data_IF_093250354649
#
_entry.id   IF_093250354649
#
_cell.length_a   1.000
_cell.length_b   1.000
_cell.length_c   1.000
_cell.angle_alpha   90.00
_cell.angle_beta   90.00
_cell.angle_gamma   90.00
#
_symmetry.space_group_name_H-M   'P 1'
#
loop_
_entity.id
_entity.type
_entity.pdbx_description
1 polymer ?
#
# COMPACT_ATOMS: atom_id res chain seq x y z
N UNK A 1 4.21 21.06 3.12
CA UNK A 1 4.94 20.05 3.37
C UNK A 1 5.88 21.12 4.62
N UNK A 2 6.47 20.33 5.85
CA UNK A 2 6.63 20.91 6.95
C UNK A 2 8.22 19.88 7.17
N UNK A 3 8.83 20.25 6.15
CA UNK A 3 10.62 19.83 6.28
C UNK A 3 11.31 20.78 7.34
N UNK A 4 9.95 21.83 8.10
CA UNK A 4 11.17 22.48 9.02
C UNK A 4 9.99 22.21 10.74
N UNK A 5 11.49 22.48 11.52
CA UNK A 5 9.95 22.14 12.67
C UNK A 5 10.74 23.63 13.91
N UNK A 6 10.08 23.96 14.35
CA UNK A 6 10.63 24.70 15.37
C UNK A 6 10.41 24.09 16.55
N UNK A 7 11.92 25.12 17.46
CA UNK A 7 12.53 24.42 18.59
C UNK A 7 11.38 24.26 19.64
N UNK A 8 10.26 25.30 19.55
CA UNK A 8 8.73 25.10 20.50
C UNK A 8 8.20 23.56 20.42
N UNK A 9 8.49 23.01 19.18
CA UNK A 9 7.44 21.92 18.93
C UNK A 9 8.30 20.91 19.02
N UNK A 10 9.56 20.67 19.06
CA UNK A 10 10.32 19.78 18.77
C UNK A 10 11.04 19.89 20.76
N UNK A 11 10.70 21.16 21.26
CA UNK A 11 10.56 20.67 23.00
C UNK A 11 9.30 19.79 22.98
N UNK A 12 8.07 20.07 22.83
CA UNK A 12 6.96 19.90 23.26
C UNK A 12 7.14 18.27 23.15
N UNK A 13 7.12 17.27 21.73
CA UNK A 13 8.04 16.21 21.58
C UNK A 13 8.02 15.94 22.50
N UNK A 14 10.02 16.34 22.83
CA UNK A 14 11.18 15.26 23.50
C UNK A 14 10.16 15.55 25.40
N UNK A 15 9.13 17.01 25.93
CA UNK A 15 9.09 16.59 27.12
C UNK A 15 7.84 15.57 26.83
N UNK A 16 7.32 15.18 25.91
CA UNK A 16 5.90 14.57 25.83
C UNK A 16 7.02 12.75 26.03
N UNK A 17 8.07 12.76 25.53
CA UNK A 17 8.60 11.25 25.65
C UNK A 17 9.32 11.18 26.53
N UNK A 18 9.58 12.56 27.52
CA UNK A 18 10.26 12.29 28.84
C UNK A 18 9.33 11.77 29.92
N UNK A 19 8.09 12.72 29.44
CA UNK A 19 6.78 11.89 30.70
C UNK A 19 7.17 10.23 30.61
N UNK A 20 6.69 10.28 29.27
CA UNK A 20 6.53 8.66 29.05
C UNK A 20 7.33 7.72 29.62
N UNK A 21 8.95 7.86 29.09
CA UNK A 21 9.88 7.29 30.05
C UNK A 21 9.96 7.66 31.50
N UNK A 22 9.23 8.61 32.36
CA UNK A 22 9.14 8.62 33.63
C UNK A 22 10.04 9.38 34.35
N UNK A 23 10.28 10.46 33.25
CA UNK A 23 11.49 11.63 33.75
C UNK A 23 10.45 12.81 34.18
N UNK A 24 10.49 12.82 35.42
CA UNK A 24 10.21 14.06 36.38
C UNK A 24 10.69 15.36 35.78
N UNK A 25 11.47 15.95 35.08
CA UNK A 25 12.22 16.98 35.30
C UNK A 25 11.87 17.28 33.79
N UNK A 26 11.01 18.12 33.40
CA UNK A 26 10.64 18.99 32.11
C UNK A 26 11.90 19.68 31.17
N UNK A 27 12.64 19.49 30.36
CA UNK A 27 13.59 20.15 29.15
C UNK A 27 13.07 22.08 29.82
N UNK A 28 13.71 22.77 30.13
CA UNK A 28 13.28 23.97 29.56
C UNK A 28 13.89 24.66 27.89
N UNK A 29 12.61 25.40 27.53
CA UNK A 29 13.23 26.10 26.16
C UNK A 29 14.65 26.71 25.94
N UNK A 30 15.01 27.26 27.10
CA UNK A 30 16.41 28.15 27.69
C UNK A 30 17.54 26.84 27.38
N UNK A 31 17.12 25.66 27.88
CA UNK A 31 18.01 24.63 27.69
C UNK A 31 18.56 24.39 26.66
N UNK A 32 17.25 23.94 25.83
CA UNK A 32 17.28 23.76 24.22
C UNK A 32 17.59 24.41 23.33
N UNK A 33 17.80 25.87 23.77
CA UNK A 33 18.12 27.12 22.60
C UNK A 33 19.89 26.63 23.03
N UNK A 34 20.22 26.40 23.92
CA UNK A 34 21.67 26.30 24.50
C UNK A 34 22.42 25.40 23.99
N UNK A 35 21.89 24.06 23.61
CA UNK A 35 21.92 22.99 22.96
C UNK A 35 21.84 22.68 21.49
N UNK A 36 21.07 24.20 21.34
CA UNK A 36 21.20 24.33 19.63
C UNK A 36 22.29 25.16 19.06
N UNK A 37 22.24 26.17 20.46
CA UNK A 37 23.80 27.37 19.66
C UNK A 37 25.37 26.51 19.97
N UNK A 38 25.25 25.31 20.66
CA UNK A 38 26.46 24.41 21.06
C UNK A 38 26.52 23.87 20.25
N UNK A 39 25.48 23.20 19.39
CA UNK A 39 25.45 22.01 18.19
C UNK A 39 25.37 22.81 16.81
N UNK A 40 25.16 23.98 16.86
CA UNK A 40 25.14 24.63 15.37
C UNK A 40 25.99 25.85 15.51
N UNK A 41 27.30 25.98 16.51
CA UNK A 41 28.11 27.47 16.55
C UNK A 41 28.10 27.81 15.14
N UNK A 42 28.84 26.98 14.41
CA UNK A 42 29.90 27.07 12.96
C UNK A 42 28.54 27.82 11.76
N UNK A 43 27.62 27.07 12.03
CA UNK A 43 26.17 27.63 11.01
C UNK A 43 25.81 28.59 11.49
N UNK A 44 25.49 29.01 12.77
CA UNK A 44 24.84 30.31 13.49
C UNK A 44 26.12 31.07 13.09
N UNK A 45 27.17 31.20 13.09
CA UNK A 45 28.45 31.82 13.10
C UNK A 45 28.23 32.67 11.16
N UNK A 46 28.28 31.53 10.59
CA UNK A 46 28.18 31.68 9.16
C UNK A 46 26.67 32.54 8.46
N UNK A 47 25.87 32.30 9.56
CA UNK A 47 24.42 32.98 9.41
C UNK A 47 23.50 32.12 8.75
N UNK A 48 23.73 30.64 8.37
CA UNK A 48 22.89 29.90 7.71
C UNK A 48 21.96 29.28 9.08
N UNK A 49 21.85 29.19 10.16
CA UNK A 49 20.54 29.57 11.47
C UNK A 49 20.38 30.85 11.68
N UNK A 50 19.57 30.91 11.86
CA UNK A 50 18.90 32.31 11.89
C UNK A 50 17.77 32.54 13.18
N UNK A 51 17.92 32.98 14.87
CA UNK A 51 17.46 33.14 15.32
C UNK A 51 16.00 34.23 15.22
N UNK A 52 14.71 33.76 14.98
CA UNK A 52 13.52 34.06 15.06
C UNK A 52 12.68 34.49 16.19
N UNK A 53 12.06 35.64 16.69
CA UNK A 53 11.81 35.69 17.48
C UNK A 53 9.35 35.40 17.61
N UNK A 54 9.01 35.05 18.91
CA UNK A 54 8.04 34.24 19.42
C UNK A 54 7.24 35.49 20.19
N UNK A 55 6.42 34.92 20.26
CA UNK A 55 5.51 35.84 21.83
C UNK A 55 5.17 35.02 22.65
N UNK A 56 5.66 34.78 23.45
CA UNK A 56 5.22 34.24 24.58
C UNK A 56 3.71 34.15 25.41
N UNK A 57 2.67 33.06 25.94
CA UNK A 57 1.98 33.28 26.67
C UNK A 57 1.63 34.91 27.49
N UNK A 58 3.12 35.51 28.17
CA UNK A 58 3.08 36.64 28.68
C UNK A 58 3.44 37.80 28.19
N UNK A 59 3.37 37.85 26.46
CA UNK A 59 3.71 38.76 25.98
C UNK A 59 4.97 39.52 25.51
N UNK A 60 5.78 38.73 25.96
CA UNK A 60 7.45 39.16 25.86
C UNK A 60 7.47 38.12 25.12
N UNK A 61 8.92 39.08 23.79
CA UNK A 61 9.47 38.61 22.65
C UNK A 61 10.58 37.68 22.84
N UNK A 62 10.27 35.58 22.58
CA UNK A 62 11.56 35.43 23.14
C UNK A 62 12.31 34.40 21.57
N UNK A 63 13.73 34.40 21.31
CA UNK A 63 14.18 33.92 20.35
C UNK A 63 13.79 32.27 20.27
N UNK A 64 13.64 31.81 19.10
CA UNK A 64 13.20 30.57 18.42
C UNK A 64 14.07 30.03 17.00
N UNK A 65 15.02 28.85 17.66
CA UNK A 65 15.46 28.45 15.61
C UNK A 65 14.17 27.33 14.98
N UNK A 66 14.29 27.98 13.90
CA UNK A 66 13.49 27.06 12.99
C UNK A 66 14.69 26.40 12.29
N UNK A 67 14.49 24.64 12.57
CA UNK A 67 15.55 23.55 12.13
C UNK A 67 14.95 22.57 11.11
N UNK A 68 16.18 22.49 10.01
CA UNK A 68 15.18 21.44 9.54
C UNK A 68 15.27 19.57 10.30
N UNK A 69 14.69 19.23 9.50
CA UNK A 69 14.18 17.73 10.41
C UNK A 69 15.92 17.19 10.42
N UNK A 70 17.00 17.12 9.59
CA UNK A 70 18.40 16.64 9.90
C UNK A 70 18.92 17.69 11.44
N UNK A 71 18.72 18.73 10.93
CA UNK A 71 18.87 19.86 12.66
C UNK A 71 18.60 19.03 13.60
N UNK A 72 17.18 18.74 13.63
CA UNK A 72 16.25 18.28 14.99
C UNK A 72 16.73 17.10 14.83
N UNK A 73 17.11 16.32 14.41
CA UNK A 73 17.81 14.84 14.52
C UNK A 73 19.34 14.99 15.39
N UNK A 74 19.89 16.41 14.76
CA UNK A 74 21.20 16.30 15.58
C UNK A 74 21.08 16.56 16.82
N UNK A 75 19.93 17.36 17.38
CA UNK A 75 19.50 18.10 18.75
C UNK A 75 19.85 16.80 19.49
N UNK A 76 19.13 15.87 19.07
CA UNK A 76 18.68 15.11 19.98
C UNK A 76 19.64 13.75 20.53
N UNK A 77 21.10 14.00 19.85
CA UNK A 77 21.84 13.51 20.85
C UNK A 77 22.28 13.35 22.29
N UNK A 78 21.73 14.27 22.80
CA UNK A 78 22.04 14.85 24.24
C UNK A 78 20.54 13.85 25.33
N UNK A 79 19.61 13.69 24.82
CA UNK A 79 18.51 12.68 25.18
C UNK A 79 18.63 11.15 25.51
N UNK A 80 17.83 10.55 26.25
CA UNK A 80 17.91 9.33 26.46
C UNK A 80 17.76 8.30 25.24
N UNK A 81 18.12 7.14 25.26
CA UNK A 81 17.56 6.45 24.23
C UNK A 81 16.53 6.44 23.22
N UNK A 82 15.86 6.46 24.63
CA UNK A 82 13.99 5.96 24.09
C UNK A 82 13.75 7.30 23.76
N UNK A 83 13.99 8.51 24.15
CA UNK A 83 13.43 9.37 23.84
C UNK A 83 14.18 10.22 22.70
N UNK A 84 15.09 10.06 22.43
CA UNK A 84 15.98 9.44 21.12
C UNK A 84 14.85 8.92 19.75
N UNK A 85 14.85 7.59 19.74
CA UNK A 85 14.06 6.85 19.38
C UNK A 85 13.05 7.02 18.94
N UNK A 86 12.19 7.60 19.99
CA UNK A 86 10.31 8.11 19.83
C UNK A 86 10.29 9.63 19.13
N UNK A 87 11.33 10.11 19.10
CA UNK A 87 11.33 11.56 18.53
C UNK A 87 11.65 11.74 17.25
N UNK A 88 12.61 10.62 17.02
CA UNK A 88 13.28 10.19 15.25
C UNK A 88 12.14 9.95 14.62
N UNK A 89 10.92 8.90 15.27
CA UNK A 89 9.90 8.06 14.57
C UNK A 89 8.95 9.17 14.48
N UNK A 90 9.20 10.06 15.51
CA UNK A 90 7.81 11.13 15.30
C UNK A 90 8.52 12.18 14.01
N UNK A 91 9.30 12.50 13.76
CA UNK A 91 9.87 13.36 12.53
C UNK A 91 10.13 12.34 10.92
N UNK A 92 10.45 11.06 11.59
CA UNK A 92 10.55 10.24 10.00
C UNK A 92 8.80 10.34 9.72
N UNK A 93 8.01 10.48 11.01
CA UNK A 93 6.42 10.16 10.40
C UNK A 93 6.06 11.42 9.54
N UNK A 94 6.72 12.58 10.23
CA UNK A 94 6.02 13.37 9.59
C UNK A 94 6.67 13.82 8.28
N UNK A 95 8.44 13.70 7.97
CA UNK A 95 8.59 13.48 6.77
C UNK A 95 7.52 12.85 6.04
N UNK A 96 7.16 12.04 6.20
CA UNK A 96 6.96 10.43 5.69
C UNK A 96 4.99 10.98 5.03
N UNK A 97 4.24 11.61 6.13
CA UNK A 97 3.34 12.13 5.69
C UNK A 97 3.63 13.47 4.87
N UNK A 98 4.41 14.10 4.53
CA UNK A 98 4.98 15.08 3.54
C UNK A 98 5.35 14.65 2.23
N UNK A 99 5.80 13.12 2.66
CA UNK A 99 5.91 12.38 0.83
C UNK A 99 5.12 11.12 0.78
N UNK A 100 3.67 10.97 1.93
CA UNK A 100 2.21 10.06 1.42
C UNK A 100 1.34 11.58 0.69
N UNK A 101 1.86 12.72 0.56
CA UNK A 101 1.07 14.02 -0.04
C UNK A 101 1.95 14.48 -1.10
N UNK A 102 3.21 14.13 -1.01
CA UNK A 102 3.63 14.09 -2.21
C UNK A 102 2.52 12.86 -3.32
N UNK A 103 2.00 13.44 -3.82
CA UNK A 103 1.55 13.14 -5.77
C UNK A 103 2.41 12.66 -5.57
N UNK A 104 2.71 11.04 -5.97
CA UNK A 104 3.65 10.57 -6.89
C UNK A 104 3.42 10.70 -7.55
N UNK A 105 3.98 11.72 -8.74
CA UNK A 105 3.56 11.95 -9.77
C UNK A 105 3.77 11.14 -10.68
N UNK A 106 2.55 11.09 -11.09
CA UNK A 106 1.42 10.13 -11.63
C UNK A 106 2.45 10.17 -13.09
N UNK A 107 3.41 9.25 -13.35
CA UNK A 107 4.06 9.16 -14.63
C UNK A 107 3.08 9.78 -15.57
N UNK A 108 3.55 10.88 -16.65
CA UNK A 108 2.32 10.60 -17.56
C UNK A 108 2.23 9.94 -18.80
N UNK A 109 1.65 9.36 -18.39
CA UNK A 109 1.26 7.99 -19.45
C UNK A 109 0.91 8.07 -20.05
N UNK A 110 1.25 8.82 -21.50
CA UNK A 110 0.86 8.70 -22.68
C UNK A 110 0.32 6.81 -22.46
N UNK A 111 -0.88 6.78 -22.22
CA UNK A 111 -1.52 5.43 -22.51
C UNK A 111 -0.94 4.80 -23.86
N UNK A 112 0.01 4.82 -24.23
CA UNK A 112 0.33 3.25 -25.26
C UNK A 112 -0.73 2.45 -24.19
N UNK A 113 -1.24 1.64 -24.56
CA UNK A 113 -2.01 0.22 -24.55
C UNK A 113 -1.11 -0.96 -24.47
N UNK A 114 -0.47 -0.88 -22.99
CA UNK A 114 0.26 -1.83 -23.09
C UNK A 114 -0.77 -3.13 -22.97
N UNK A 115 -0.25 -4.06 -24.38
CA UNK A 115 -1.59 -4.85 -23.98
C UNK A 115 -0.94 -6.04 -23.07
N UNK A 116 -1.58 -6.52 -22.25
CA UNK A 116 -1.59 -7.57 -20.75
C UNK A 116 -0.75 -8.66 -21.59
N UNK A 117 0.26 -9.12 -21.08
CA UNK A 117 0.78 -10.82 -21.52
C UNK A 117 -0.66 -11.46 -20.65
N UNK A 118 -0.77 -12.83 -21.49
CA UNK A 118 -1.80 -13.86 -20.95
C UNK A 118 -1.32 -15.09 -20.88
N UNK A 119 -1.29 -16.29 -19.90
CA UNK A 119 -0.92 -16.85 -19.65
C UNK A 119 -2.25 -18.35 -19.48
N UNK A 120 -2.55 -18.84 -20.62
CA UNK A 120 -4.18 -19.65 -20.36
C UNK A 120 -5.22 -18.86 -20.32
N UNK A 121 -5.44 -17.90 -20.91
CA UNK A 121 -6.06 -16.65 -20.90
C UNK A 121 -6.23 -15.95 -19.84
N UNK A 122 -4.98 -16.02 -18.48
CA UNK A 122 -4.83 -15.44 -17.37
C UNK A 122 -3.94 -13.94 -17.65
N UNK A 123 -4.67 -13.01 -17.09
CA UNK A 123 -3.35 -12.12 -17.30
C UNK A 123 -2.36 -11.92 -16.12
N UNK A 124 -0.95 -11.74 -16.70
CA UNK A 124 0.47 -12.15 -15.99
C UNK A 124 0.93 -11.46 -16.41
N UNK A 125 2.04 -10.64 -15.33
CA UNK A 125 3.24 -10.13 -15.93
C UNK A 125 4.29 -10.59 -15.94
N UNK A 126 5.31 -10.28 -16.42
CA UNK A 126 6.68 -10.93 -16.53
C UNK A 126 7.28 -10.42 -15.52
N UNK A 127 8.49 -11.17 -14.57
CA UNK A 127 9.35 -10.34 -13.71
C UNK A 127 10.38 -9.49 -14.53
N UNK A 128 10.77 -9.92 -15.55
CA UNK A 128 11.60 -9.01 -16.07
C UNK A 128 10.86 -7.73 -16.39
N UNK A 129 9.65 -7.45 -16.68
CA UNK A 129 9.21 -6.60 -16.82
C UNK A 129 8.83 -5.65 -15.42
N UNK A 130 8.37 -6.19 -14.74
CA UNK A 130 8.53 -5.67 -13.40
C UNK A 130 9.63 -4.88 -13.39
N UNK A 131 11.05 -5.59 -13.48
CA UNK A 131 11.86 -5.15 -12.56
C UNK A 131 12.57 -3.81 -12.92
N UNK A 132 12.51 -3.73 -14.76
CA UNK A 132 12.48 -2.34 -15.93
C UNK A 132 11.29 -1.43 -14.95
N UNK A 133 10.39 -1.93 -14.70
CA UNK A 133 8.94 -0.95 -13.95
C UNK A 133 9.55 0.06 -12.69
N UNK A 134 9.94 -0.94 -12.01
CA UNK A 134 10.30 0.08 -10.66
C UNK A 134 11.53 -0.01 -10.47
N UNK A 135 12.37 -0.47 -11.58
CA UNK A 135 13.88 0.23 -11.18
C UNK A 135 15.05 -0.59 -10.39
N UNK A 136 14.47 -1.95 -10.18
CA UNK A 136 14.77 -2.82 -9.04
C UNK A 136 15.11 -4.26 -10.26
N UNK A 137 16.53 -4.30 -9.50
CA UNK A 137 17.49 -5.70 -10.02
C UNK A 137 16.63 -7.20 -10.49
N UNK A 138 16.53 -7.97 -11.36
CA UNK A 138 15.69 -8.63 -11.75
C UNK A 138 16.19 -9.66 -10.53
N UNK A 139 17.50 -10.05 -10.09
CA UNK A 139 17.78 -11.26 -9.73
C UNK A 139 16.93 -10.74 -7.88
N UNK A 140 17.06 -9.62 -7.49
CA UNK A 140 16.19 -9.48 -6.17
C UNK A 140 14.75 -10.02 -6.02
N UNK A 141 14.39 -9.30 -7.49
CA UNK A 141 12.85 -10.22 -7.56
C UNK A 141 12.74 -11.59 -7.46
N UNK A 142 13.69 -12.15 -8.27
CA UNK A 142 13.69 -13.72 -8.16
C UNK A 142 14.18 -14.22 -6.83
N UNK A 143 14.65 -13.70 -6.35
CA UNK A 143 15.04 -14.01 -4.80
C UNK A 143 13.50 -13.74 -3.80
N UNK A 144 12.91 -12.88 -4.28
CA UNK A 144 11.97 -12.78 -3.16
C UNK A 144 10.39 -13.41 -3.56
N UNK A 145 10.25 -13.66 -5.11
CA UNK A 145 9.38 -14.41 -5.48
C UNK A 145 9.38 -15.74 -5.27
N UNK A 146 10.77 -16.48 -5.32
CA UNK A 146 10.98 -17.74 -5.16
C UNK A 146 9.95 -18.61 -5.85
N UNK A 147 9.17 -19.05 -4.69
CA UNK A 147 7.71 -20.17 -4.99
C UNK A 147 6.75 -19.56 -5.64
N UNK A 148 6.36 -18.34 -5.46
CA UNK A 148 5.30 -17.67 -5.77
C UNK A 148 5.28 -17.11 -6.87
N UNK A 149 6.55 -17.41 -8.03
CA UNK A 149 6.37 -16.80 -9.34
C UNK A 149 6.39 -17.93 -10.05
N UNK A 150 5.85 -17.99 -11.24
CA UNK A 150 5.30 -19.32 -11.96
C UNK A 150 6.99 -19.42 -12.97
N UNK A 151 7.83 -20.09 -13.43
CA UNK A 151 8.75 -20.65 -14.01
C UNK A 151 8.53 -21.74 -15.06
N UNK A 152 8.27 -20.58 -16.22
CA UNK A 152 7.79 -21.40 -17.72
C UNK A 152 9.05 -21.91 -18.30
N UNK A 153 9.18 -22.99 -18.46
CA UNK A 153 10.67 -23.98 -19.94
C UNK A 153 10.23 -24.51 -20.54
N UNK A 154 10.61 -25.09 -21.70
CA UNK A 154 9.92 -26.16 -22.44
C UNK A 154 8.98 -25.85 -23.34
N UNK A 155 7.86 -26.83 -23.15
CA UNK A 155 6.37 -27.04 -23.79
C UNK A 155 5.52 -25.40 -23.69
N UNK A 156 6.14 -25.37 -22.13
CA UNK A 156 5.19 -24.57 -21.49
C UNK A 156 5.54 -23.23 -22.15
N UNK A 157 6.30 -22.70 -21.70
CA UNK A 157 7.17 -21.67 -22.24
C UNK A 157 6.85 -21.71 -24.31
N UNK A 158 6.88 -22.60 -24.76
CA UNK A 158 6.25 -22.18 -26.18
C UNK A 158 4.93 -21.90 -26.34
N UNK A 159 3.69 -22.42 -25.74
CA UNK A 159 2.72 -22.05 -25.67
C UNK A 159 2.45 -20.93 -25.30
N UNK A 160 2.81 -20.55 -24.45
CA UNK A 160 3.09 -18.83 -23.99
C UNK A 160 3.67 -17.83 -25.18
N UNK A 161 4.98 -18.26 -25.80
CA UNK A 161 5.37 -17.76 -26.66
C UNK A 161 4.49 -17.39 -27.91
N UNK A 162 3.43 -18.67 -27.97
CA UNK A 162 2.65 -18.72 -28.88
C UNK A 162 1.30 -17.60 -28.76
N UNK A 163 0.56 -17.31 -27.65
CA UNK A 163 -0.31 -17.11 -26.92
C UNK A 163 0.04 -15.23 -26.71
N UNK A 164 1.85 -14.60 -26.88
CA UNK A 164 1.89 -13.52 -26.62
C UNK A 164 2.80 -13.56 -27.63
N UNK A 165 2.71 -13.56 -28.81
CA UNK A 165 3.39 -13.56 -30.40
C UNK A 165 3.84 -12.38 -30.65
N UNK A 166 3.66 -11.30 -29.80
CA UNK A 166 3.70 -9.79 -29.69
C UNK A 166 4.78 -9.63 -29.34
N UNK A 167 5.72 -10.45 -29.00
CA UNK A 167 7.09 -10.03 -28.17
C UNK A 167 7.67 -10.86 -28.91
N UNK A 168 9.17 -10.20 -28.89
CA UNK A 168 10.37 -10.92 -29.92
C UNK A 168 10.96 -11.84 -28.30
N UNK A 169 10.63 -13.26 -28.03
CA UNK A 169 11.09 -14.28 -27.37
C UNK A 169 12.35 -15.46 -27.98
N UNK A 170 12.81 -14.73 -29.21
CA UNK A 170 14.40 -15.60 -29.68
C UNK A 170 14.95 -16.20 -29.28
N UNK A 171 15.69 -14.93 -28.28
CA UNK A 171 17.00 -15.33 -27.22
C UNK A 171 16.47 -16.31 -25.57
N UNK A 172 15.15 -16.29 -25.28
CA UNK A 172 14.37 -16.47 -24.31
C UNK A 172 14.68 -17.78 -24.04
N UNK A 173 15.45 -18.66 -22.70
CA UNK A 173 15.01 -20.10 -22.51
C UNK A 173 14.24 -20.50 -21.08
N UNK A 174 13.45 -19.14 -20.62
CA UNK A 174 12.99 -19.35 -19.37
C UNK A 174 12.33 -18.41 -19.24
N UNK A 175 10.99 -18.14 -18.70
CA UNK A 175 10.41 -17.11 -18.47
C UNK A 175 9.57 -17.21 -17.11
N UNK A 176 9.74 -16.21 -15.98
CA UNK A 176 9.06 -16.15 -14.72
C UNK A 176 7.72 -14.98 -14.40
N UNK A 177 7.07 -15.51 -14.42
CA UNK A 177 5.55 -14.91 -14.58
C UNK A 177 5.01 -15.21 -13.09
N UNK A 178 4.90 -13.50 -13.20
CA UNK A 178 3.71 -13.20 -11.79
C UNK A 178 2.28 -12.68 -11.72
N UNK A 179 1.66 -13.65 -11.11
CA UNK A 179 -0.20 -13.25 -11.13
C UNK A 179 -0.26 -11.85 -10.12
N UNK A 180 -1.09 -11.16 -10.42
CA UNK A 180 -1.54 -9.69 -9.51
C UNK A 180 -1.25 -9.50 -8.28
N UNK A 181 -1.82 -10.98 -7.37
CA UNK A 181 -1.65 -10.91 -5.80
C UNK A 181 0.22 -10.49 -5.20
N UNK A 182 1.17 -11.29 -6.21
CA UNK A 182 2.72 -11.09 -6.31
C UNK A 182 3.21 -10.32 -6.53
N UNK A 183 2.77 -9.27 -8.12
CA UNK A 183 2.76 -8.15 -8.18
C UNK A 183 2.85 -7.16 -6.81
N UNK A 184 1.67 -7.05 -6.18
CA UNK A 184 0.87 -6.00 -5.38
C UNK A 184 2.26 -6.52 -3.92
N UNK A 185 1.99 -7.84 -3.92
CA UNK A 185 3.18 -8.08 -2.85
C UNK A 185 4.52 -7.30 -2.94
N UNK A 186 5.27 -8.07 -3.98
CA UNK A 186 6.35 -6.92 -4.47
C UNK A 186 6.73 -5.39 -4.55
N UNK A 187 5.37 -4.69 -4.83
CA UNK A 187 5.20 -3.50 -4.84
C UNK A 187 5.41 -2.66 -3.44
N UNK A 188 4.73 -3.55 -2.56
CA UNK A 188 4.16 -2.97 -1.09
C UNK A 188 5.52 -2.93 -0.56
N UNK A 189 6.23 -4.00 -0.57
CA UNK A 189 7.30 -4.42 0.37
C UNK A 189 8.73 -3.70 -0.16
N UNK A 190 8.59 -2.93 -1.43
CA UNK A 190 9.61 -1.72 -1.88
C UNK A 190 9.43 -0.32 -1.39
N UNK A 191 7.65 -0.39 -1.45
CA UNK A 191 6.97 1.46 -1.01
C UNK A 191 6.88 1.68 -2.11
N UNK A 192 6.64 1.07 -3.41
CA UNK A 192 6.19 1.38 -4.38
C UNK A 192 4.98 1.05 -5.15
N UNK A 193 4.11 0.76 -3.92
CA UNK A 193 2.71 0.17 -4.36
C UNK A 193 1.77 1.31 -4.81
N UNK A 194 1.68 2.37 -3.92
CA UNK A 194 0.57 3.61 -4.64
C UNK A 194 1.34 4.19 -5.53
N UNK A 195 2.55 3.83 -6.87
CA UNK A 195 3.27 4.97 -7.62
C UNK A 195 2.52 3.69 -8.39
N UNK A 196 2.33 2.61 -8.44
CA UNK A 196 2.37 2.14 -10.14
C UNK A 196 0.86 1.51 -9.48
N UNK A 197 0.05 2.07 -8.21
CA UNK A 197 -1.42 1.22 -8.00
C UNK A 197 -2.44 1.39 -9.25
N UNK A 198 -2.65 2.73 -10.07
CA UNK A 198 -3.58 2.80 -11.14
C UNK A 198 -2.93 1.85 -12.45
N UNK A 199 -1.42 1.71 -12.50
CA UNK A 199 -1.07 0.69 -13.79
C UNK A 199 -1.54 -0.70 -13.27
N UNK A 200 -1.32 -0.93 -11.98
CA UNK A 200 -1.26 -2.67 -12.04
C UNK A 200 -2.73 -2.95 -11.99
N UNK A 201 -3.60 -2.10 -11.57
CA UNK A 201 -5.48 -2.15 -11.49
C UNK A 201 -5.73 -1.97 -12.93
N UNK A 202 -4.90 -1.13 -13.90
CA UNK A 202 -5.32 -1.14 -15.07
C UNK A 202 -4.51 -2.21 -16.02
N UNK A 203 -3.41 -2.57 -15.85
CA UNK A 203 -2.70 -4.10 -16.32
C UNK A 203 -3.34 -5.03 -15.92
N UNK A 204 -3.52 -5.13 -14.72
CA UNK A 204 -4.77 -6.40 -14.52
C UNK A 204 -6.42 -6.37 -14.48
N UNK A 205 -6.23 -5.40 -15.14
CA UNK A 205 -8.39 -4.56 -15.40
C UNK A 205 -8.13 -5.77 -16.54
N UNK A 206 -9.02 -6.69 -16.32
CA UNK A 206 -9.81 -7.93 -17.72
C UNK A 206 -10.06 -7.02 -18.47
N UNK A 207 -9.65 -7.13 -20.38
CA UNK A 207 -10.53 -6.39 -21.29
C UNK A 207 -12.19 -6.58 -20.79
N UNK A 208 -12.99 -5.42 -21.11
CA UNK A 208 -14.53 -6.08 -21.63
C UNK A 208 -14.50 -6.52 -22.37
N UNK A 209 -13.96 -7.76 -22.48
CA UNK A 209 -14.91 -8.89 -23.00
C UNK A 209 -15.08 -10.50 -21.89
N UNK A 210 -15.20 -9.61 -21.00
CA UNK A 210 -15.01 -10.84 -19.21
C UNK A 210 -15.80 -9.39 -18.77
N UNK A 211 -16.22 -8.45 -18.85
CA UNK A 211 -17.05 -7.65 -17.88
C UNK A 211 -18.39 -8.26 -17.65
N UNK A 212 -18.58 -9.52 -16.87
CA UNK A 212 -20.06 -9.86 -16.18
C UNK A 212 -19.90 -11.71 -15.62
N UNK A 213 -18.64 -11.30 -14.95
CA UNK A 213 -18.67 -12.94 -14.14
C UNK A 213 -17.87 -12.33 -12.39
N UNK A 214 -17.65 -11.26 -12.09
CA UNK A 214 -17.51 -10.70 -11.05
C UNK A 214 -18.56 -10.91 -9.67
N UNK A 215 -19.48 -9.23 -10.30
CA UNK A 215 -20.76 -9.09 -9.84
C UNK A 215 -22.09 -9.65 -10.37
N UNK A 216 -21.73 -10.03 -11.16
CA UNK A 216 -23.34 -11.06 -11.72
C UNK A 216 -22.84 -12.87 -11.32
N UNK A 217 -21.84 -12.77 -10.36
CA UNK A 217 -21.72 -14.41 -9.77
C UNK A 217 -22.08 -14.31 -8.77
N UNK A 218 -21.87 -12.94 -7.69
CA UNK A 218 -22.80 -13.04 -6.38
C UNK A 218 -24.50 -12.51 -6.45
N UNK A 219 -24.96 -12.36 -7.55
CA UNK A 219 -25.97 -11.73 -7.70
C UNK A 219 -26.59 -12.81 -8.33
N UNK A 220 -25.68 -14.37 -9.12
CA UNK A 220 -26.50 -15.58 -10.14
C UNK A 220 -26.45 -16.56 -8.68
N UNK A 221 -25.68 -16.60 -7.79
CA UNK A 221 -25.36 -17.08 -6.83
C UNK A 221 -26.61 -17.02 -5.86
N UNK A 222 -27.26 -15.38 -5.57
CA UNK A 222 -27.96 -15.24 -5.18
C UNK A 222 -29.65 -15.78 -5.45
N UNK A 223 -30.04 -15.03 -6.67
CA UNK A 223 -31.07 -15.28 -7.56
C UNK A 223 -31.36 -17.10 -7.47
N UNK A 224 -30.15 -17.83 -8.10
CA UNK A 224 -30.11 -19.41 -7.84
C UNK A 224 -30.20 -20.01 -6.34
N UNK A 225 -29.72 -19.61 -5.43
CA UNK A 225 -30.64 -19.70 -4.19
C UNK A 225 -31.63 -19.72 -3.44
N UNK A 226 -32.54 -18.39 -4.24
CA UNK A 226 -33.50 -17.80 -4.22
C UNK A 226 -34.36 -18.72 -4.58
N UNK A 227 -33.92 -19.47 -6.19
CA UNK A 227 -34.82 -20.21 -6.81
C UNK A 227 -34.96 -21.47 -6.67
N UNK A 228 -33.97 -21.78 -5.88
CA UNK A 228 -33.99 -23.33 -4.79
C UNK A 228 -34.72 -23.28 -3.99
N UNK A 229 -34.23 -22.28 -3.17
CA UNK A 229 -35.79 -21.82 -1.92
C UNK A 229 -37.51 -22.32 -2.65
N UNK A 230 -37.67 -21.66 -3.72
CA UNK A 230 -38.92 -21.78 -3.75
C UNK A 230 -39.10 -23.09 -4.43
N UNK A 231 -38.26 -23.84 -5.39
CA UNK A 231 -38.47 -24.89 -5.85
C UNK A 231 -38.70 -26.10 -4.37
N UNK A 232 -38.23 -26.21 -3.60
CA UNK A 232 -37.63 -26.91 -2.87
C UNK A 232 -39.43 -26.45 -1.84
N UNK A 233 -40.53 -25.38 -1.61
CA UNK A 233 -41.32 -25.08 -1.02
C UNK A 233 -42.43 -25.77 -2.10
N UNK A 234 -42.51 -25.64 -3.27
CA UNK A 234 -43.45 -26.01 -4.30
C UNK A 234 -43.47 -27.31 -4.28
N UNK A 235 -42.31 -28.17 -3.94
CA UNK A 235 -42.40 -29.53 -3.95
C UNK A 235 -42.46 -30.42 -2.40
N UNK A 236 -42.55 -29.46 -1.97
CA UNK A 236 -43.90 -29.83 -0.26
C UNK A 236 -44.93 -29.79 -0.72
N UNK A 237 -45.21 -28.75 -1.21
CA UNK A 237 -46.76 -28.20 -1.26
C UNK A 237 -47.45 -29.50 -2.22
N UNK A 238 -46.69 -29.80 -3.25
CA UNK A 238 -47.00 -30.91 -4.26
C UNK A 238 -47.07 -32.74 -3.50
N UNK A 239 -46.24 -32.11 -2.80
CA UNK A 239 -46.24 -33.75 -1.36
C UNK A 239 -47.74 -33.70 -0.98
N UNK A 240 -48.09 -32.29 -0.36
CA UNK A 240 -48.85 -32.38 0.17
C UNK A 240 -50.52 -32.35 -0.29
N UNK A 241 -50.56 -32.05 -1.74
CA UNK A 241 -51.43 -32.44 -2.60
C UNK A 241 -51.89 -33.03 -3.14
N UNK A 242 -50.73 -34.88 -2.81
CA UNK A 242 -50.54 -35.72 -3.12
C UNK A 242 -50.97 -36.61 -2.05
N UNK A 243 -50.68 -36.40 -0.82
CA UNK A 243 -51.15 -37.28 0.36
C UNK A 243 -52.49 -36.52 1.03
N UNK A 244 -53.12 -35.57 0.28
CA UNK A 244 -54.22 -35.37 0.37
C UNK A 244 -55.17 -35.83 -0.64
N UNK A 245 -54.39 -36.35 -1.80
CA UNK A 245 -55.39 -37.23 -2.89
C UNK A 245 -55.30 -38.33 -2.76
N UNK A 246 -54.08 -38.95 -2.63
CA UNK A 246 -54.50 -40.23 -1.48
C UNK A 246 -55.17 -40.39 -0.75
N UNK A 247 -55.24 -39.67 0.47
CA UNK A 247 -56.65 -39.71 1.53
C UNK A 247 -57.43 -39.50 0.60
N UNK A 248 -58.29 -38.87 -0.62
CA UNK A 248 -59.41 -38.90 -1.11
C UNK A 248 -59.96 -39.81 -2.19
N UNK A 249 -58.72 -40.94 -2.75
CA UNK A 249 -59.34 -41.65 -3.20
C UNK A 249 -59.20 -43.15 -2.14
N UNK A 250 -58.70 -43.15 -1.07
CA UNK A 250 -58.93 -43.74 0.09
C UNK A 250 -60.04 -43.84 0.85
N UNK A 251 -60.58 -42.41 0.46
CA UNK A 251 -62.05 -42.35 0.89
C UNK A 251 -62.85 -42.69 -0.20
N UNK A 252 -62.98 -43.24 -1.27
CA UNK A 252 -63.65 -43.77 -2.34
C UNK A 252 -64.63 -42.30 -3.05
N UNK A 253 -63.79 -40.94 -2.88
CA UNK A 253 -64.52 -39.89 -3.15
C UNK A 253 -63.79 -39.73 -5.33
N UNK A 254 -63.18 -40.64 -5.62
CA UNK A 254 -62.87 -40.16 -6.53
C UNK A 254 -63.34 -41.50 -7.98
N UNK A 255 -64.45 -40.72 -8.51
CA UNK A 255 -64.98 -41.56 -9.92
C UNK A 255 -63.64 -42.10 -10.83
#
# INVERSE_FOLDING_TARGET
>A
MKNEITSLELLAEINKFRKEEGIKKELLHKTLLAIIRDEFSEEINEQNILPVEYKDKKGEKRPMFILTLSQARQVLVRESKFVRRAVIHFLEKLENQGLENKEQKKLPFQVQEIKPTTWRGQPVLELQQLSKMIGVPDVNLHWYAKRKKLTLKFDNLKAYKEENSNKNYSSVSAISLLYKPNVISICKRYGLYNKYKDFIDNYFKTNNLVEYKGKANDEFEHLMAEATRIKANLLKEKAEIEEKLMKLNKMGLTN
#
